data_IF_451527899926
#
_entry.id   IF_451527899926
#
_cell.length_a   1.000
_cell.length_b   1.000
_cell.length_c   1.000
_cell.angle_alpha   90.00
_cell.angle_beta   90.00
_cell.angle_gamma   90.00
#
_symmetry.space_group_name_H-M   'P 1'
#
loop_
_entity.id
_entity.type
_entity.pdbx_description
1 polymer ?
#
# COMPACT_ATOMS: atom_id res chain seq x y z
N UNK A 1 -29.15 5.54 -2.15
CA UNK A 1 -29.27 6.15 -3.19
C UNK A 1 -27.98 6.53 -4.58
N UNK A 2 -28.60 6.49 -5.53
CA UNK A 2 -27.79 6.45 -6.79
C UNK A 2 -26.41 7.96 -6.98
N UNK A 3 -25.72 7.69 -6.92
CA UNK A 3 -24.51 8.40 -6.54
C UNK A 3 -24.59 9.25 -7.62
N UNK A 4 -24.39 10.31 -7.99
CA UNK A 4 -24.36 11.64 -8.71
C UNK A 4 -23.28 11.53 -10.14
N UNK A 5 -23.41 11.52 -11.49
CA UNK A 5 -22.43 10.63 -12.00
C UNK A 5 -21.42 11.21 -12.01
N UNK A 6 -20.55 12.80 -11.24
CA UNK A 6 -19.27 13.28 -10.71
C UNK A 6 -18.96 12.43 -9.90
N UNK A 7 -19.48 11.50 -8.59
CA UNK A 7 -19.19 10.86 -7.36
C UNK A 7 -18.97 9.39 -7.51
N UNK A 8 -19.35 9.16 -9.43
CA UNK A 8 -19.05 7.72 -9.62
C UNK A 8 -17.81 7.86 -9.80
N UNK A 9 -17.45 9.06 -11.15
CA UNK A 9 -15.95 8.78 -11.47
C UNK A 9 -14.99 8.90 -11.08
N UNK A 10 -15.09 9.66 -9.83
CA UNK A 10 -14.71 9.75 -8.40
C UNK A 10 -13.92 9.04 -7.82
N UNK A 11 -15.09 7.83 -7.78
CA UNK A 11 -14.75 6.95 -6.82
C UNK A 11 -14.17 5.89 -7.83
N UNK A 12 -14.34 5.50 -8.82
CA UNK A 12 -13.60 4.93 -9.87
C UNK A 12 -12.00 5.27 -10.63
N UNK A 13 -11.77 6.25 -10.46
CA UNK A 13 -10.68 6.90 -10.55
C UNK A 13 -9.94 6.81 -9.11
N UNK A 14 -10.38 6.78 -7.66
CA UNK A 14 -10.06 6.51 -6.61
C UNK A 14 -9.25 5.11 -6.94
N UNK A 15 -10.08 4.51 -7.11
CA UNK A 15 -10.06 2.56 -6.88
C UNK A 15 -8.37 2.60 -8.08
N UNK A 16 -8.98 3.41 -9.45
CA UNK A 16 -8.08 2.60 -10.16
C UNK A 16 -6.36 3.11 -10.32
N UNK A 17 -6.76 4.65 -9.63
CA UNK A 17 -4.72 4.98 -8.88
C UNK A 17 -4.33 3.97 -7.71
N UNK A 18 -5.24 3.13 -6.69
CA UNK A 18 -5.03 2.63 -6.42
C UNK A 18 -4.71 1.29 -6.28
N UNK A 19 -5.43 0.92 -7.34
CA UNK A 19 -4.55 -0.66 -8.07
C UNK A 19 -3.64 -0.17 -9.01
N UNK A 20 -3.73 0.42 -9.69
CA UNK A 20 -2.53 0.65 -10.81
C UNK A 20 -1.40 1.17 -10.66
N UNK A 21 -1.51 2.17 -10.47
CA UNK A 21 -0.36 3.05 -10.36
C UNK A 21 0.50 2.67 -8.82
N UNK A 22 -0.01 3.01 -7.35
CA UNK A 22 -0.33 2.69 -6.57
C UNK A 22 0.03 1.34 -5.59
N UNK A 23 -0.63 0.39 -6.45
CA UNK A 23 0.16 -1.18 -5.97
C UNK A 23 0.79 -1.47 -7.01
N UNK A 24 1.17 -1.22 -8.17
CA UNK A 24 2.46 -1.38 -9.10
C UNK A 24 3.83 -0.92 -8.42
N UNK A 25 3.73 0.26 -7.76
CA UNK A 25 4.66 0.72 -6.95
C UNK A 25 4.93 0.13 -5.81
N UNK A 26 3.86 -0.51 -5.02
CA UNK A 26 4.32 -1.47 -3.99
C UNK A 26 4.75 -2.37 -4.05
N UNK A 27 4.41 -3.39 -5.11
CA UNK A 27 4.87 -4.59 -5.45
C UNK A 27 6.30 -4.15 -5.95
N UNK A 28 6.78 -3.17 -6.80
CA UNK A 28 8.13 -3.00 -6.69
C UNK A 28 9.40 -2.11 -5.76
N UNK A 29 8.57 -1.73 -4.95
CA UNK A 29 8.94 -0.84 -3.59
C UNK A 29 9.40 -2.54 -2.97
N UNK A 30 8.30 -2.95 -2.37
CA UNK A 30 8.98 -4.07 -1.87
C UNK A 30 9.61 -5.37 -2.08
N UNK A 31 10.07 -5.42 -3.63
CA UNK A 31 10.99 -6.26 -4.17
C UNK A 31 12.06 -5.56 -4.25
N UNK A 32 12.34 -4.18 -4.26
CA UNK A 32 13.72 -4.12 -4.08
C UNK A 32 14.10 -4.37 -2.71
N UNK A 33 13.15 -3.73 -1.63
CA UNK A 33 13.48 -3.76 0.00
C UNK A 33 13.92 -5.60 0.03
N UNK A 34 12.94 -6.10 -0.64
CA UNK A 34 13.52 -7.56 -0.39
C UNK A 34 14.89 -7.92 -0.45
N UNK A 35 15.73 -7.26 -1.77
CA UNK A 35 16.82 -7.25 -1.68
C UNK A 35 17.73 -6.96 -0.83
N UNK A 36 17.34 -6.84 0.44
CA UNK A 36 18.22 -6.94 2.00
C UNK A 36 18.71 -8.12 2.15
N UNK A 37 17.47 -9.34 1.74
CA UNK A 37 18.28 -10.70 1.96
C UNK A 37 19.23 -11.01 1.43
N UNK A 38 19.39 -10.71 0.42
CA UNK A 38 20.66 -10.98 0.15
C UNK A 38 22.28 -10.30 0.61
N UNK A 39 21.61 -9.01 0.92
CA UNK A 39 22.79 -8.29 1.91
C UNK A 39 23.10 -7.14 1.29
N UNK A 40 23.90 -6.38 1.78
CA UNK A 40 23.35 -4.47 2.16
C UNK A 40 24.09 -4.41 0.56
N UNK A 41 24.57 -4.54 -0.29
CA UNK A 41 25.52 -4.27 -1.31
C UNK A 41 24.61 -5.23 -2.85
N UNK A 42 23.24 -5.50 -2.21
CA UNK A 42 21.99 -5.97 -2.93
C UNK A 42 21.17 -5.09 -2.73
N UNK A 43 20.81 -4.77 -1.74
CA UNK A 43 19.94 -3.52 -1.76
C UNK A 43 20.40 -2.18 -2.42
N UNK A 44 21.76 -2.01 -2.15
CA UNK A 44 22.00 -0.36 -1.95
C UNK A 44 22.49 -0.65 -3.83
N UNK A 45 22.45 -1.48 -4.67
CA UNK A 45 22.22 -1.63 -6.08
C UNK A 45 21.40 -1.89 -6.24
N UNK A 46 20.33 -2.11 -6.14
CA UNK A 46 18.44 -2.12 -6.37
C UNK A 46 18.25 -0.81 -6.28
N UNK A 47 18.35 -0.20 -5.17
CA UNK A 47 18.13 1.21 -4.81
C UNK A 47 18.93 1.97 -5.73
N UNK A 48 19.70 2.00 -5.74
CA UNK A 48 20.65 3.10 -6.55
C UNK A 48 20.30 2.89 -7.85
N UNK A 49 19.84 1.76 -8.76
CA UNK A 49 19.24 1.42 -9.85
C UNK A 49 18.01 2.55 -9.88
N UNK A 50 17.25 2.23 -8.79
CA UNK A 50 16.03 2.90 -8.94
C UNK A 50 16.30 4.28 -8.99
N UNK A 51 16.88 4.95 -8.21
CA UNK A 51 17.85 6.43 -9.12
C UNK A 51 18.12 6.75 -9.71
N UNK A 52 18.71 6.19 -10.57
CA UNK A 52 19.60 5.99 -11.77
C UNK A 52 18.14 5.87 -12.87
N UNK A 53 16.97 6.17 -12.69
CA UNK A 53 16.06 6.03 -13.72
C UNK A 53 16.19 7.36 -14.44
N UNK A 54 15.98 7.55 -15.82
CA UNK A 54 15.51 8.69 -16.60
C UNK A 54 14.37 9.35 -16.41
N UNK A 55 14.42 10.30 -16.01
CA UNK A 55 13.44 11.74 -16.02
C UNK A 55 12.65 11.07 -14.20
N UNK A 56 13.51 9.98 -13.47
CA UNK A 56 13.10 9.91 -12.27
C UNK A 56 12.00 10.68 -11.56
N UNK A 57 12.12 12.26 -11.55
CA UNK A 57 11.34 13.13 -11.03
C UNK A 57 10.26 12.86 -11.41
N UNK A 58 10.06 13.17 -13.00
CA UNK A 58 8.38 13.15 -13.68
C UNK A 58 7.96 11.80 -13.28
N UNK A 59 8.95 10.87 -13.22
CA UNK A 59 8.14 9.26 -13.12
C UNK A 59 7.38 9.17 -11.50
N UNK A 60 8.23 9.95 -10.30
CA UNK A 60 8.11 9.77 -9.27
C UNK A 60 6.51 10.69 -8.98
N UNK A 61 6.29 12.21 -9.83
CA UNK A 61 5.30 12.76 -9.59
C UNK A 61 4.12 12.45 -10.54
N UNK A 62 4.02 11.71 -11.32
CA UNK A 62 3.37 10.76 -12.34
C UNK A 62 2.66 9.74 -11.66
N UNK A 63 3.40 8.45 -11.36
CA UNK A 63 3.69 7.42 -10.82
C UNK A 63 3.06 7.17 -9.57
N UNK A 64 3.73 8.05 -8.54
CA UNK A 64 3.62 8.14 -7.53
C UNK A 64 2.83 8.83 -6.30
N UNK A 65 3.06 10.54 -6.43
CA UNK A 65 2.85 11.17 -5.61
C UNK A 65 1.63 11.97 -6.07
N UNK A 66 1.50 12.38 -7.58
CA UNK A 66 -0.35 12.69 -7.43
C UNK A 66 -1.06 11.38 -7.70
N UNK A 67 -0.97 10.44 -7.80
CA UNK A 67 -2.17 9.10 -7.53
C UNK A 67 -2.29 8.86 -6.30
N UNK A 68 -0.94 8.92 -5.61
CA UNK A 68 -1.12 8.43 -4.11
C UNK A 68 -1.67 9.76 -2.99
N UNK A 69 -1.47 10.86 -3.63
CA UNK A 69 -2.22 12.18 -2.94
C UNK A 69 -3.51 12.02 -3.48
N UNK A 70 -4.23 11.98 -4.70
CA UNK A 70 -5.58 11.78 -4.66
C UNK A 70 -6.57 10.68 -4.09
N UNK A 71 -5.54 9.24 -4.18
CA UNK A 71 -6.17 7.76 -3.48
C UNK A 71 -6.44 8.16 -1.91
N UNK A 72 -5.12 8.69 -1.48
CA UNK A 72 -5.25 8.93 -0.01
C UNK A 72 -6.71 10.29 0.92
N UNK A 73 -6.58 11.28 -0.19
CA UNK A 73 -7.56 12.04 0.27
C UNK A 73 -8.55 12.02 0.37
N UNK A 74 -9.02 11.50 -1.20
CA UNK A 74 -10.40 11.20 -1.33
C UNK A 74 -10.50 9.64 -0.53
N UNK A 75 -9.61 8.77 -0.63
CA UNK A 75 -9.97 7.36 0.59
C UNK A 75 -10.45 8.03 1.75
N UNK A 76 -9.59 8.96 2.31
CA UNK A 76 -10.35 9.16 3.56
C UNK A 76 -11.13 10.15 3.55
N UNK A 77 -11.80 11.17 2.69
CA UNK A 77 -12.84 11.40 2.80
C UNK A 77 -14.14 9.77 2.93
N UNK A 78 -13.96 9.02 2.10
CA UNK A 78 -15.15 7.61 1.82
C UNK A 78 -14.53 6.99 3.12
N UNK A 79 -13.64 7.29 3.82
CA UNK A 79 -13.58 6.53 5.18
C UNK A 79 -14.22 7.06 6.62
N UNK A 80 -14.38 8.26 6.69
CA UNK A 80 -14.92 8.93 7.39
C UNK A 80 -16.70 9.21 7.16
N UNK A 81 -17.07 8.78 5.99
CA UNK A 81 -18.57 8.85 5.43
C UNK A 81 -19.36 7.72 5.14
N UNK A 82 -18.60 6.59 5.05
CA UNK A 82 -19.29 5.89 4.98
C UNK A 82 -19.33 4.80 6.28
N UNK A 83 -20.51 4.60 5.77
CA UNK A 83 -20.99 3.58 7.09
C UNK A 83 -21.18 1.92 6.90
N UNK A 84 -20.51 1.53 8.07
CA UNK A 84 -20.55 0.09 8.44
C UNK A 84 -21.61 -0.45 8.87
N UNK A 85 -21.65 -2.25 8.62
CA UNK A 85 -22.60 -2.64 9.01
C UNK A 85 -22.09 -3.63 9.89
N UNK A 86 -21.22 -3.84 10.93
CA UNK A 86 -21.07 -5.03 11.41
C UNK A 86 -21.89 -5.25 13.07
N UNK A 87 -22.69 -4.19 13.70
CA UNK A 87 -23.60 -4.53 14.80
C UNK A 87 -24.52 -5.68 14.97
N UNK A 88 -24.97 -5.15 13.96
CA UNK A 88 -26.72 -5.59 14.04
C UNK A 88 -26.69 -6.98 12.94
N UNK A 89 -26.06 -7.31 11.50
CA UNK A 89 -25.81 -8.12 10.40
C UNK A 89 -24.63 -8.62 9.91
N UNK A 90 -23.91 -9.14 10.82
CA UNK A 90 -22.23 -8.97 10.65
C UNK A 90 -21.80 -10.34 9.48
N UNK A 91 -21.62 -9.79 8.14
CA UNK A 91 -21.48 -10.73 7.48
C UNK A 91 -19.74 -10.48 7.51
N UNK A 92 -19.03 -11.64 6.94
CA UNK A 92 -17.17 -11.76 6.37
C UNK A 92 -16.99 -10.71 5.91
N UNK A 93 -17.74 -10.16 4.95
CA UNK A 93 -17.48 -8.87 3.68
C UNK A 93 -17.52 -7.46 4.53
N UNK A 94 -18.68 -7.39 5.53
CA UNK A 94 -18.84 -5.95 6.41
C UNK A 94 -17.10 -5.97 7.47
N UNK A 95 -16.74 -7.19 7.87
CA UNK A 95 -15.94 -7.12 8.42
C UNK A 95 -14.22 -6.67 7.47
N UNK A 96 -14.54 -6.94 6.43
CA UNK A 96 -13.42 -6.71 5.60
C UNK A 96 -13.37 -5.17 4.67
N UNK A 97 -14.50 -4.87 4.80
CA UNK A 97 -14.76 -3.42 4.63
C UNK A 97 -14.30 -2.45 5.83
N UNK A 98 -15.14 -2.87 6.78
CA UNK A 98 -14.61 -1.91 8.45
C UNK A 98 -12.46 -2.22 8.41
N UNK A 99 -12.19 -3.24 8.11
CA UNK A 99 -10.47 -3.71 8.10
C UNK A 99 -9.88 -2.66 7.07
N UNK A 100 -10.95 -3.12 5.80
CA UNK A 100 -10.21 -1.94 4.50
C UNK A 100 -9.93 -0.17 4.56
N UNK A 101 -10.92 0.28 5.53
CA UNK A 101 -11.25 1.74 6.09
C UNK A 101 -9.75 1.62 6.98
N UNK A 102 -9.67 0.65 8.41
CA UNK A 102 -8.65 1.00 9.18
C UNK A 102 -7.74 0.78 8.86
N UNK A 103 -6.56 -0.19 8.13
CA UNK A 103 -6.23 -0.16 7.80
C UNK A 103 -5.46 0.19 6.39
N UNK A 104 -6.59 1.33 5.71
CA UNK A 104 -5.81 3.24 4.98
C UNK A 104 -5.46 3.96 5.50
N UNK A 105 -6.93 4.29 7.02
CA UNK A 105 -5.97 5.17 7.95
C UNK A 105 -5.01 5.28 7.98
N UNK A 106 -4.86 3.88 8.84
CA UNK A 106 -3.06 3.53 9.26
C UNK A 106 -2.05 3.49 8.16
N UNK A 107 -2.31 3.55 6.48
CA UNK A 107 -1.80 3.41 6.17
C UNK A 107 -1.23 4.71 5.49
N UNK A 108 -2.19 5.52 5.36
CA UNK A 108 -1.81 7.27 5.51
C UNK A 108 -1.29 7.59 6.88
N UNK A 109 -1.25 7.58 7.67
CA UNK A 109 -0.29 7.73 8.98
C UNK A 109 0.81 7.48 8.32
N UNK A 110 1.37 5.73 8.23
CA UNK A 110 2.47 5.47 7.42
C UNK A 110 3.10 5.59 6.90
N UNK A 111 2.21 5.95 5.55
CA UNK A 111 3.07 6.90 4.06
C UNK A 111 3.45 8.33 5.08
N UNK A 112 3.18 8.69 5.50
CA UNK A 112 3.48 10.23 6.08
C UNK A 112 4.66 10.17 6.48
N UNK A 113 5.08 9.26 7.76
CA UNK A 113 5.83 9.16 8.88
C UNK A 113 7.07 8.76 7.61
N UNK A 114 6.76 7.35 7.18
CA UNK A 114 7.73 7.30 6.40
C UNK A 114 8.32 8.11 5.16
N UNK A 115 7.71 8.69 4.32
CA UNK A 115 8.14 10.06 3.78
C UNK A 115 9.40 10.60 4.31
N UNK A 116 8.78 11.17 5.67
CA UNK A 116 9.52 11.97 6.24
C UNK A 116 10.88 11.10 6.97
N UNK A 117 11.02 9.99 7.25
CA UNK A 117 12.30 9.08 7.48
C UNK A 117 12.90 9.22 6.51
N UNK A 118 12.45 8.94 4.78
CA UNK A 118 13.54 8.42 4.02
C UNK A 118 13.57 9.49 3.10
N UNK A 119 12.23 10.17 2.43
CA UNK A 119 12.52 11.05 1.42
C UNK A 119 12.60 12.57 1.53
N UNK A 120 12.09 12.86 2.86
CA UNK A 120 12.76 14.26 3.31
C UNK A 120 13.84 14.33 3.88
N UNK A 121 14.56 12.93 4.21
CA UNK A 121 16.11 13.25 4.28
C UNK A 121 16.74 12.78 3.77
N UNK A 122 16.29 12.80 2.43
CA UNK A 122 16.78 12.42 1.15
C UNK A 122 17.45 13.84 0.39
N UNK A 123 16.02 14.43 0.35
CA UNK A 123 15.95 15.98 0.32
C UNK A 123 16.89 17.12 1.11
N UNK A 124 17.27 16.47 2.31
CA UNK A 124 18.08 17.57 3.28
C UNK A 124 19.42 17.10 3.17
N UNK A 125 19.91 16.18 2.22
CA UNK A 125 20.89 15.75 1.94
C UNK A 125 21.41 14.33 2.16
N UNK A 126 20.94 13.39 2.98
CA UNK A 126 21.01 12.18 3.22
C UNK A 126 21.05 11.08 2.35
N UNK A 127 21.56 9.89 2.45
CA UNK A 127 21.67 9.28 0.88
C UNK A 127 20.68 7.76 1.78
N UNK A 128 19.72 7.38 0.46
CA UNK A 128 18.64 6.19 1.11
C UNK A 128 19.39 4.73 0.60
N UNK A 129 19.90 4.24 1.62
CA UNK A 129 20.83 3.18 2.02
C UNK A 129 20.36 1.83 3.09
N UNK A 130 21.18 0.78 2.75
CA UNK A 130 20.73 0.39 3.97
C UNK A 130 20.88 0.62 5.12
N UNK A 131 21.69 1.38 5.47
CA UNK A 131 22.04 1.73 6.88
C UNK A 131 20.91 2.80 7.31
N UNK A 132 20.34 3.62 6.48
CA UNK A 132 19.20 4.27 6.78
C UNK A 132 18.36 3.63 7.40
N UNK A 133 17.64 2.63 6.50
CA UNK A 133 16.59 1.73 6.76
C UNK A 133 17.24 0.76 8.13
N UNK A 134 18.46 0.79 8.41
CA UNK A 134 19.05 -0.49 9.45
C UNK A 134 19.07 0.43 10.82
N UNK A 135 19.13 1.89 10.47
CA UNK A 135 19.33 2.41 11.74
C UNK A 135 17.48 2.80 12.26
N UNK A 136 16.85 2.98 11.52
CA UNK A 136 15.39 3.43 11.72
C UNK A 136 14.78 2.44 12.52
N UNK A 137 15.14 0.86 11.77
CA UNK A 137 14.28 -0.63 12.66
C UNK A 137 15.33 -1.01 13.43
N UNK A 138 16.42 -0.60 13.92
CA UNK A 138 17.42 -0.71 15.08
C UNK A 138 16.32 -0.11 16.47
N UNK A 139 15.67 0.25 16.58
CA UNK A 139 14.78 0.29 17.41
C UNK A 139 13.77 -0.17 17.23
N UNK A 140 13.43 -0.93 18.21
CA UNK A 140 12.48 -2.23 18.43
C UNK A 140 11.25 -1.28 18.40
N UNK A 141 10.64 0.02 18.43
CA UNK A 141 9.36 -0.27 18.56
C UNK A 141 9.15 0.48 17.11
N UNK A 142 10.26 1.25 16.83
CA UNK A 142 9.90 1.90 15.20
C UNK A 142 10.03 0.46 14.82
N UNK A 143 10.45 -0.83 14.79
CA UNK A 143 10.17 -2.03 13.97
C UNK A 143 9.41 -2.89 13.97
N UNK A 144 8.82 -2.55 15.21
CA UNK A 144 7.03 -2.83 15.23
C UNK A 144 6.08 -2.54 14.53
N UNK A 145 6.19 -0.87 14.88
CA UNK A 145 4.94 0.10 13.85
C UNK A 145 5.68 -0.44 12.70
N UNK A 146 6.52 -0.02 11.66
CA UNK A 146 6.77 -1.02 10.75
C UNK A 146 6.25 -2.31 10.18
N UNK A 147 6.66 -3.39 10.68
CA UNK A 147 6.04 -4.30 10.81
C UNK A 147 4.31 -4.33 10.73
N UNK A 148 3.90 -3.79 12.11
CA UNK A 148 1.62 -3.64 11.78
C UNK A 148 1.57 -2.77 10.86
N UNK A 149 2.18 -1.38 10.59
CA UNK A 149 1.81 -1.41 8.81
C UNK A 149 2.01 -1.37 7.94
N UNK A 150 3.34 -2.17 7.45
CA UNK A 150 3.48 -2.84 6.41
C UNK A 150 2.50 -4.05 6.26
N UNK A 151 1.54 -4.63 7.01
CA UNK A 151 0.79 -5.55 7.11
C UNK A 151 -0.60 -4.74 7.04
N UNK A 152 -0.89 -3.95 7.35
CA UNK A 152 -2.02 -3.01 6.99
C UNK A 152 -2.32 -2.53 5.60
N UNK A 153 -0.65 -2.09 4.92
CA UNK A 153 -0.98 -1.47 3.98
C UNK A 153 -0.99 -2.90 2.51
N UNK A 154 -0.33 -3.57 3.39
CA UNK A 154 -0.65 -5.23 1.84
C UNK A 154 -1.93 -5.75 2.38
N UNK A 155 -2.60 -5.92 3.22
CA UNK A 155 -3.86 -6.15 3.76
C UNK A 155 -4.83 -5.25 2.71
N UNK A 156 -4.56 -3.67 2.74
CA UNK A 156 -5.37 -3.09 2.00
C UNK A 156 -5.15 -3.09 0.82
N UNK A 157 -3.90 -3.27 0.22
CA UNK A 157 -3.82 -3.46 -1.27
C UNK A 157 -4.70 -4.88 -1.64
N UNK A 158 -4.14 -6.17 -0.84
CA UNK A 158 -5.03 -7.19 -1.52
C UNK A 158 -6.65 -7.48 -1.03
N UNK A 159 -7.23 -6.80 0.13
CA UNK A 159 -8.46 -6.84 -0.23
C UNK A 159 -9.32 -5.74 -1.02
N UNK A 160 -8.27 -4.74 -0.97
CA UNK A 160 -8.71 -2.95 -2.34
C UNK A 160 -8.85 -3.93 -3.70
N UNK A 161 -7.71 -5.20 -4.01
CA UNK A 161 -8.02 -5.35 -5.71
C UNK A 161 -9.25 -6.30 -5.64
N UNK A 162 -9.82 -7.18 -4.72
CA UNK A 162 -11.21 -7.74 -4.82
C UNK A 162 -12.12 -6.55 -4.63
N UNK A 163 -12.60 -5.44 -4.34
CA UNK A 163 -12.80 -4.39 -4.04
C UNK A 163 -13.14 -3.50 -5.41
N UNK A 164 -11.73 -3.30 -6.04
CA UNK A 164 -11.68 -3.31 -7.40
C UNK A 164 -12.66 -3.76 -8.50
N UNK A 165 -12.18 -5.21 -8.79
CA UNK A 165 -12.71 -5.89 -9.66
C UNK A 165 -13.86 -5.95 -10.07
N UNK A 166 -14.56 -6.29 -8.04
CA UNK A 166 -15.97 -6.33 -7.96
C UNK A 166 -16.91 -4.56 -8.75
N UNK A 167 -16.25 -3.85 -8.47
CA UNK A 167 -16.69 -2.16 -8.64
C UNK A 167 -16.00 -1.89 -10.11
N UNK A 168 -15.81 -2.73 -10.78
CA UNK A 168 -15.43 -2.80 -12.41
C UNK A 168 -16.26 -3.84 -13.10
N UNK A 169 -16.15 -4.24 -12.62
CA UNK A 169 -17.16 -5.26 -13.31
C UNK A 169 -16.76 -6.91 -13.73
N UNK A 170 -15.76 -7.10 -13.39
CA UNK A 170 -14.81 -8.35 -13.31
C UNK A 170 -15.25 -9.46 -12.33
N UNK A 171 -15.84 -9.16 -11.32
CA UNK A 171 -16.20 -10.25 -10.96
C UNK A 171 -17.75 -10.05 -10.49
N UNK A 172 -18.86 -10.59 -11.03
CA UNK A 172 -20.20 -10.18 -11.17
C UNK A 172 -20.66 -10.83 -10.71
N UNK A 173 -20.49 -12.57 -10.33
CA UNK A 173 -21.10 -13.65 -9.74
C UNK A 173 -20.72 -13.99 -8.55
N UNK A 174 -21.65 -14.32 -7.25
CA UNK A 174 -21.27 -15.13 -5.82
C UNK A 174 -19.61 -15.99 -6.08
N UNK A 175 -20.14 -17.09 -6.79
CA UNK A 175 -19.22 -17.90 -6.99
C UNK A 175 -17.58 -17.38 -7.24
N UNK A 176 -17.52 -16.44 -8.13
CA UNK A 176 -16.15 -15.38 -8.93
C UNK A 176 -15.78 -14.63 -7.52
N UNK A 177 -16.62 -13.96 -6.83
CA UNK A 177 -16.07 -13.08 -5.64
C UNK A 177 -16.28 -13.96 -4.72
N UNK A 178 -16.10 -15.46 -4.31
CA UNK A 178 -15.82 -16.19 -3.35
C UNK A 178 -14.73 -16.54 -3.86
N UNK A 179 -14.24 -17.04 -4.91
CA UNK A 179 -13.20 -17.68 -5.79
C UNK A 179 -11.96 -16.45 -5.36
N UNK A 180 -12.16 -15.36 -5.92
CA UNK A 180 -11.43 -14.38 -5.23
C UNK A 180 -11.24 -13.95 -3.90
N UNK A 181 -12.02 -13.76 -3.34
CA UNK A 181 -11.30 -14.00 -2.29
C UNK A 181 -10.47 -14.89 -1.19
N UNK A 182 -10.37 -16.07 -1.70
CA UNK A 182 -8.89 -16.81 -1.24
C UNK A 182 -7.85 -16.39 -2.77
N UNK A 183 -7.65 -15.91 -3.47
CA UNK A 183 -6.72 -15.25 -4.49
C UNK A 183 -5.97 -13.88 -3.43
N UNK A 184 -7.21 -13.14 -3.16
CA UNK A 184 -7.31 -12.15 -2.11
C UNK A 184 -5.97 -11.80 -1.35
N UNK A 185 -6.74 -13.50 -0.58
CA UNK A 185 -5.61 -13.78 0.77
C UNK A 185 -4.44 -14.50 0.41
N UNK A 186 -4.50 -15.24 -0.71
CA UNK A 186 -2.70 -15.63 -0.68
C UNK A 186 -2.15 -14.15 -1.47
N UNK A 187 -2.34 -13.33 -2.16
CA UNK A 187 -1.59 -12.21 -2.62
C UNK A 187 -1.49 -11.51 -1.07
N UNK A 188 -2.33 -11.06 0.07
CA UNK A 188 -2.03 -10.71 1.36
C UNK A 188 -0.86 -11.70 1.77
N UNK A 189 -1.04 -12.94 1.82
CA UNK A 189 0.10 -13.81 2.11
C UNK A 189 1.54 -13.48 1.75
N UNK A 190 1.87 -13.17 0.42
CA UNK A 190 2.71 -13.56 -0.47
C UNK A 190 3.41 -12.40 0.09
N UNK A 191 2.65 -11.20 -0.51
CA UNK A 191 3.35 -10.08 -0.26
C UNK A 191 4.01 -9.66 1.43
N UNK A 192 3.05 -10.15 2.22
CA UNK A 192 3.31 -9.57 3.50
C UNK A 192 4.70 -10.26 3.72
N UNK A 193 4.74 -12.04 3.42
CA UNK A 193 6.41 -12.28 3.61
C UNK A 193 7.21 -11.78 2.89
N UNK A 194 7.19 -11.33 1.59
CA UNK A 194 8.19 -10.20 0.68
C UNK A 194 8.42 -9.26 1.45
N UNK A 195 7.63 -8.26 2.31
CA UNK A 195 7.45 -7.25 3.46
C UNK A 195 8.48 -7.71 4.76
N UNK A 196 7.72 -8.88 5.34
CA UNK A 196 8.27 -9.18 6.62
C UNK A 196 9.50 -9.43 6.10
N UNK A 197 10.16 -10.41 5.27
CA UNK A 197 11.42 -11.24 5.67
C UNK A 197 12.32 -9.69 4.67
N UNK A 198 11.78 -8.70 3.94
CA UNK A 198 12.85 -7.54 3.80
C UNK A 198 13.18 -6.64 4.98
N UNK A 199 12.09 -6.68 6.04
CA UNK A 199 12.09 -5.36 7.10
C UNK A 199 12.63 -6.10 7.85
N UNK A 200 13.32 -7.52 8.47
CA UNK A 200 13.92 -8.35 8.96
C UNK A 200 15.51 -8.69 8.50
N UNK A 201 15.39 -8.27 7.46
CA UNK A 201 16.52 -8.61 6.66
C UNK A 201 17.79 -7.03 6.88
N UNK A 202 17.05 -6.00 7.47
CA UNK A 202 17.90 -4.85 7.77
C UNK A 202 18.18 -4.83 9.31
N UNK A 203 18.12 -5.93 9.87
CA UNK A 203 18.71 -6.47 11.34
C UNK A 203 20.15 -6.83 11.44
#
# INVERSE_FOLDING_TARGET
>A
MAYSKNQFYLRRLHSLLGVIPIGGFLLVHLLVNHQATKGVDAFNKAAGFMESLPFLIVLEFVVIYIPIFYHAVYGVHIAFTAKENVGHYSKFRNWMFLLQRLTGILTFIFVAIHLWQTRIQRALGHEVNFDMVHDIVSNPLWLIFYIVCMLSVTFHFANGLWSFLVTWGVLQSKRSQQIFTWVSLIVFIVVSYIGLSAILAFL
#
